data_IF_674502651543
#
_entry.id   IF_674502651543
#
_cell.length_a   1.000
_cell.length_b   1.000
_cell.length_c   1.000
_cell.angle_alpha   90.00
_cell.angle_beta   90.00
_cell.angle_gamma   90.00
#
_symmetry.space_group_name_H-M   'P 1'
#
loop_
_entity.id
_entity.type
_entity.pdbx_description
1 polymer ?
#
# COMPACT_ATOMS: atom_id res chain seq x y z
N UNK A 1 -15.51 16.63 -4.78
CA UNK A 1 -13.80 17.25 -5.14
C UNK A 1 -12.71 16.58 -4.07
N UNK A 2 -12.63 14.88 -4.65
CA UNK A 2 -12.24 13.69 -3.70
C UNK A 2 -11.06 13.70 -3.93
N UNK A 3 -10.18 14.36 -4.86
CA UNK A 3 -9.11 13.92 -5.28
C UNK A 3 -7.87 14.86 -4.97
N UNK A 4 -8.03 15.97 -3.88
CA UNK A 4 -7.15 16.64 -3.60
C UNK A 4 -6.19 15.93 -2.37
N UNK A 5 -6.95 14.58 -1.76
CA UNK A 5 -6.84 14.06 -0.93
C UNK A 5 -5.58 13.09 -1.13
N UNK A 6 -5.82 12.71 -2.29
CA UNK A 6 -5.07 11.67 -2.78
C UNK A 6 -3.50 12.28 -3.38
N UNK A 7 -3.85 14.06 -3.98
CA UNK A 7 -2.72 15.05 -4.36
C UNK A 7 -1.90 15.09 -3.42
N UNK A 8 -2.65 15.02 -1.80
CA UNK A 8 -1.42 15.71 -0.65
C UNK A 8 -0.58 14.10 -0.29
N UNK A 9 -0.51 13.01 -0.63
CA UNK A 9 -0.35 11.96 -0.08
C UNK A 9 0.55 10.99 -1.22
N UNK A 10 0.12 11.21 -2.23
CA UNK A 10 0.85 10.93 -3.66
C UNK A 10 2.49 10.94 -3.62
N UNK A 11 2.97 11.98 -2.42
CA UNK A 11 4.94 11.53 -2.59
C UNK A 11 5.03 10.86 -1.53
N UNK A 12 4.29 10.39 -0.47
CA UNK A 12 4.15 9.28 0.77
C UNK A 12 3.57 8.13 0.16
N UNK A 13 3.28 8.06 -0.54
CA UNK A 13 3.27 6.84 -1.57
C UNK A 13 4.51 6.33 -2.62
N UNK A 14 4.32 7.26 -3.14
CA UNK A 14 5.77 7.62 -4.12
C UNK A 14 7.47 7.30 -3.33
N UNK A 15 7.33 7.54 -2.06
CA UNK A 15 8.57 7.45 -0.99
C UNK A 15 8.35 6.22 -0.87
N UNK A 16 7.49 5.23 -0.09
CA UNK A 16 7.12 4.16 0.56
C UNK A 16 7.07 3.07 -0.74
N UNK A 17 6.65 3.52 -1.39
CA UNK A 17 6.68 2.16 -3.01
C UNK A 17 7.97 2.73 -3.61
N UNK A 18 8.54 3.80 -3.58
CA UNK A 18 10.24 3.76 -3.86
C UNK A 18 10.77 2.75 -3.10
N UNK A 19 10.90 3.31 -1.92
CA UNK A 19 11.67 2.42 -0.57
C UNK A 19 11.26 0.64 -0.95
N UNK A 20 10.37 0.35 -0.60
CA UNK A 20 10.10 -1.41 -1.57
C UNK A 20 10.71 -1.92 -2.43
N UNK A 21 10.73 -0.69 -3.68
CA UNK A 21 11.18 -0.87 -4.71
C UNK A 21 13.09 -0.90 -4.38
N UNK A 22 13.65 -0.11 -3.82
CA UNK A 22 14.90 0.59 -3.35
C UNK A 22 15.40 -1.08 -3.06
N UNK A 23 15.09 -1.64 -2.05
CA UNK A 23 15.65 -2.80 -1.15
C UNK A 23 14.88 -3.69 -1.86
N UNK A 24 14.98 -4.67 -2.58
CA UNK A 24 16.56 -5.45 -2.29
C UNK A 24 17.73 -4.82 -3.45
N UNK A 25 19.09 -4.62 -2.53
CA UNK A 25 20.37 -4.68 -3.38
C UNK A 25 20.09 -6.30 -3.64
N UNK A 26 21.16 -6.35 -5.16
CA UNK A 26 21.54 -7.63 -6.00
C UNK A 26 21.41 -8.90 -5.47
N UNK A 27 20.87 -9.87 -5.84
CA UNK A 27 20.32 -10.23 -7.26
C UNK A 27 19.03 -10.07 -7.68
N UNK A 28 18.42 -10.05 -8.57
CA UNK A 28 17.11 -9.88 -9.10
C UNK A 28 16.68 -10.96 -9.94
N UNK A 29 16.64 -11.59 -9.34
CA UNK A 29 15.25 -12.73 -10.12
C UNK A 29 14.03 -12.50 -10.53
N UNK A 30 13.79 -12.41 -12.16
CA UNK A 30 12.29 -11.93 -12.74
C UNK A 30 11.25 -12.00 -11.47
N UNK A 31 11.50 -13.03 -11.33
CA UNK A 31 10.14 -13.56 -10.05
C UNK A 31 9.83 -13.03 -9.31
N UNK A 32 11.45 -12.24 -8.41
CA UNK A 32 11.03 -11.56 -7.66
C UNK A 32 10.43 -10.08 -8.18
N UNK A 33 10.39 -9.67 -9.11
CA UNK A 33 10.24 -8.12 -9.77
C UNK A 33 8.62 -8.26 -9.90
N UNK A 34 8.47 -9.28 -10.45
CA UNK A 34 6.73 -9.53 -10.74
C UNK A 34 5.87 -9.80 -9.30
N UNK A 35 6.84 -10.33 -8.34
CA UNK A 35 5.96 -10.18 -7.12
C UNK A 35 6.50 -8.74 -6.60
N UNK A 36 7.42 -8.01 -6.67
CA UNK A 36 6.93 -6.85 -5.75
C UNK A 36 6.41 -5.75 -6.66
N UNK A 37 6.09 -6.02 -8.09
CA UNK A 37 5.07 -5.24 -8.84
C UNK A 37 3.47 -5.67 -8.34
N UNK A 38 3.32 -6.78 -8.45
CA UNK A 38 1.89 -6.92 -7.79
C UNK A 38 1.28 -6.77 -6.81
N UNK A 39 2.47 -7.14 -5.64
CA UNK A 39 2.33 -6.20 -4.32
C UNK A 39 2.18 -4.96 -4.40
N UNK A 40 2.67 -3.84 -5.30
CA UNK A 40 2.26 -2.41 -5.46
C UNK A 40 1.00 -2.21 -6.16
N UNK A 41 0.95 -2.98 -6.98
CA UNK A 41 -0.57 -2.72 -7.81
C UNK A 41 -2.08 -3.13 -6.80
N UNK A 42 -1.56 -4.07 -6.06
CA UNK A 42 -2.67 -4.50 -4.96
C UNK A 42 -2.63 -3.61 -3.87
N UNK A 43 -1.28 -3.00 -3.39
CA UNK A 43 -1.43 -1.59 -1.96
C UNK A 43 -1.97 -0.48 -2.80
N UNK A 44 -2.62 -0.46 -3.73
CA UNK A 44 -2.57 0.57 -5.09
C UNK A 44 -4.26 0.20 -4.96
N UNK A 45 -4.69 -0.47 -5.34
CA UNK A 45 -6.22 -1.11 -5.39
C UNK A 45 -6.61 -0.89 -4.32
N UNK A 46 -6.71 -1.73 -3.10
CA UNK A 46 -6.34 -1.76 -1.71
C UNK A 46 -6.54 -0.42 -1.19
N UNK A 47 -6.05 0.82 -1.36
CA UNK A 47 -5.92 1.94 -0.55
C UNK A 47 -7.45 2.90 -1.57
N UNK A 48 -7.20 2.41 -2.86
CA UNK A 48 -8.40 3.28 -3.37
C UNK A 48 -9.57 3.04 -2.84
N UNK A 49 -10.13 1.50 -2.75
CA UNK A 49 -10.68 1.37 -2.22
C UNK A 49 -11.12 1.47 -0.80
N UNK A 50 -9.96 1.03 0.20
CA UNK A 50 -10.50 1.54 1.79
C UNK A 50 -10.70 3.31 1.33
N UNK A 51 -10.45 3.99 0.89
CA UNK A 51 -10.51 5.65 0.84
C UNK A 51 -12.26 5.79 0.28
N UNK A 52 -12.76 4.98 -0.24
CA UNK A 52 -13.48 4.89 -1.01
C UNK A 52 -14.66 4.47 0.18
N UNK A 53 -14.62 3.63 0.65
CA UNK A 53 -15.43 2.52 1.87
C UNK A 53 -15.60 3.72 3.36
N UNK A 54 -14.05 4.63 3.12
CA UNK A 54 -14.49 5.37 4.67
C UNK A 54 -14.41 6.99 4.25
N UNK A 55 -14.85 7.18 2.82
CA UNK A 55 -15.33 8.51 2.61
C UNK A 55 -17.02 8.37 2.56
N UNK A 56 -17.66 7.27 1.80
CA UNK A 56 -18.87 6.67 2.03
C UNK A 56 -19.73 6.26 3.45
N UNK A 57 -18.87 5.54 4.94
CA UNK A 57 -18.96 5.48 5.74
C UNK A 57 -18.57 6.14 6.79
N UNK A 58 -17.85 7.65 6.47
CA UNK A 58 -17.86 8.57 7.34
C UNK A 58 -19.09 9.22 7.85
N UNK A 59 -19.10 9.83 9.27
CA UNK A 59 -20.12 10.54 10.14
C UNK A 59 -19.98 11.58 9.45
N UNK A 60 -20.88 12.25 8.89
CA UNK A 60 -21.02 13.78 8.15
C UNK A 60 -21.42 14.82 9.53
N UNK A 61 -21.79 14.45 10.95
CA UNK A 61 -22.46 15.14 11.52
C UNK A 61 -20.88 15.73 12.36
N UNK A 62 -19.86 14.99 12.13
CA UNK A 62 -18.87 15.24 12.61
C UNK A 62 -18.14 16.64 12.39
N UNK A 63 -18.33 16.70 10.81
CA UNK A 63 -17.93 18.17 10.48
C UNK A 63 -17.44 18.08 8.90
N UNK A 64 -17.76 18.89 7.77
CA UNK A 64 -17.96 18.71 6.95
C UNK A 64 -16.25 18.47 5.98
N UNK A 65 -15.24 18.33 6.93
CA UNK A 65 -13.82 17.98 5.78
C UNK A 65 -13.50 16.25 6.70
N UNK A 66 -14.15 15.87 7.87
CA UNK A 66 -14.12 14.64 8.74
C UNK A 66 -14.04 13.62 7.18
N UNK A 67 -15.14 13.14 6.64
CA UNK A 67 -14.91 12.53 5.67
C UNK A 67 -13.62 11.98 4.83
N UNK A 68 -13.20 13.22 4.61
CA UNK A 68 -11.96 13.72 3.97
C UNK A 68 -10.78 13.03 4.71
N UNK A 69 -10.70 12.82 5.97
CA UNK A 69 -9.77 13.04 6.65
C UNK A 69 -9.45 11.01 7.35
N UNK A 70 -11.07 11.03 7.47
CA UNK A 70 -11.29 8.90 7.53
C UNK A 70 -10.96 8.80 6.25
N UNK A 71 -10.86 8.84 5.26
CA UNK A 71 -10.77 8.80 3.55
C UNK A 71 -9.34 8.34 3.80
N UNK A 72 -8.40 9.19 3.71
CA UNK A 72 -6.90 9.52 3.57
C UNK A 72 -6.44 8.33 4.85
N UNK A 73 -6.90 8.49 5.91
CA UNK A 73 -6.38 8.30 7.36
C UNK A 73 -6.06 6.02 6.60
N UNK A 74 -7.65 5.93 6.01
CA UNK A 74 -7.91 4.30 5.67
C UNK A 74 -7.08 4.13 4.41
N UNK A 75 -7.04 5.08 3.71
CA UNK A 75 -6.00 4.68 2.47
C UNK A 75 -4.58 4.24 2.77
N UNK A 76 -4.45 5.06 3.79
CA UNK A 76 -3.02 5.19 4.65
C UNK A 76 -2.66 3.54 4.97
N UNK A 77 -3.56 3.14 6.10
CA UNK A 77 -3.50 2.12 6.73
C UNK A 77 -3.66 0.78 5.42
N UNK A 78 -4.58 1.18 4.83
CA UNK A 78 -4.29 -0.41 3.74
C UNK A 78 -3.18 -0.59 3.12
N UNK A 79 -2.44 0.70 2.70
CA UNK A 79 -1.42 0.63 1.84
C UNK A 79 -0.54 -0.06 2.77
N UNK A 80 0.01 0.52 3.92
CA UNK A 80 1.03 0.46 4.84
C UNK A 80 0.49 -1.41 5.29
N UNK A 81 -0.74 -1.72 5.60
CA UNK A 81 -1.03 -3.27 5.65
C UNK A 81 -0.46 -4.01 4.36
N UNK A 82 -0.99 -3.91 3.71
CA UNK A 82 -0.18 -5.15 2.45
C UNK A 82 0.70 -4.86 1.97
N UNK A 83 1.64 -3.91 2.34
CA UNK A 83 3.40 -3.95 1.94
C UNK A 83 3.71 -4.54 3.13
N UNK A 84 3.21 -4.44 4.52
CA UNK A 84 3.97 -5.10 5.18
C UNK A 84 3.31 -6.50 5.20
N UNK A 85 2.08 -6.94 4.35
CA UNK A 85 2.04 -8.62 4.75
C UNK A 85 2.84 -9.02 3.31
N UNK A 86 3.06 -8.62 2.25
CA UNK A 86 3.83 -8.52 0.96
C UNK A 86 5.45 -8.92 1.45
N UNK A 87 5.84 -8.01 2.59
CA UNK A 87 7.36 -8.07 2.88
C UNK A 87 7.80 -9.56 3.80
N UNK A 88 6.20 -9.35 4.40
CA UNK A 88 6.18 -11.01 5.22
C UNK A 88 6.00 -12.05 4.65
N UNK A 89 5.60 -12.06 3.54
CA UNK A 89 5.55 -13.20 2.51
C UNK A 89 6.78 -13.32 1.57
N UNK A 90 6.88 -12.13 1.01
CA UNK A 90 8.26 -12.33 0.50
C UNK A 90 9.58 -12.78 1.38
N UNK A 91 9.15 -12.73 2.54
CA UNK A 91 10.62 -13.51 3.71
C UNK A 91 10.30 -14.67 3.89
N UNK A 92 8.54 -15.12 3.98
CA UNK A 92 8.51 -16.91 4.54
C UNK A 92 8.85 -17.23 3.22
N UNK A 93 8.57 -16.60 1.57
CA UNK A 93 8.73 -17.38 0.18
C UNK A 93 10.03 -17.90 0.38
N UNK A 94 10.59 -17.16 0.09
CA UNK A 94 12.07 -17.38 -0.16
C UNK A 94 12.80 -18.00 1.23
N UNK A 95 12.66 -17.58 2.49
CA UNK A 95 13.47 -18.81 3.40
C UNK A 95 12.70 -20.28 3.04
N UNK A 96 11.66 -20.24 2.69
CA UNK A 96 10.98 -21.87 2.75
C UNK A 96 12.01 -22.67 1.43
N UNK A 97 12.57 -21.73 0.25
CA UNK A 97 13.26 -22.35 -0.87
C UNK A 97 14.40 -22.60 -0.18
N UNK A 98 15.46 -21.88 -0.01
CA UNK A 98 16.73 -22.18 1.22
C UNK A 98 16.94 -23.68 1.70
N UNK A 99 15.62 -23.58 2.81
CA UNK A 99 15.72 -24.75 3.41
C UNK A 99 15.33 -26.04 2.16
N UNK A 100 15.18 -26.08 1.28
CA UNK A 100 14.51 -26.99 0.29
C UNK A 100 15.69 -27.78 -0.51
N UNK A 101 16.83 -26.61 -0.30
CA UNK A 101 18.05 -27.17 -1.15
C UNK A 101 19.05 -27.77 -0.77
#
# INVERSE_FOLDING_TARGET
MSLLSLILFLPAFVILGGLFLLFPRTPRSGVRAAFDLAALLLALAGSIVGMRWAYFNADHTVGAIWPQVLATLMAYAVFIAILLIALFARHQIWRAREGSA
#
